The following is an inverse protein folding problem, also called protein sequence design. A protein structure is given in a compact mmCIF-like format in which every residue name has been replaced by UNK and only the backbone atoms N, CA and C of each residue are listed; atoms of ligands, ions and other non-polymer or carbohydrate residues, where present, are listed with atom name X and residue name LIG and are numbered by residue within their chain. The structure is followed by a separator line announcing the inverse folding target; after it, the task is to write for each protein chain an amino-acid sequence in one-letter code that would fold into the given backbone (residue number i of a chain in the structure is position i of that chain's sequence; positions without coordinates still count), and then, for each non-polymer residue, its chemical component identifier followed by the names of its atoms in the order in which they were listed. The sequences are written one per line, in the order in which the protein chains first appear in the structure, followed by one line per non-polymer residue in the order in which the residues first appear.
data_IF_995585682954
#
_entry.id   IF_995585682954
#
_cell.length_a   1.000
_cell.length_b   1.000
_cell.length_c   1.000
_cell.angle_alpha   90.00
_cell.angle_beta   90.00
_cell.angle_gamma   90.00
#
_symmetry.space_group_name_H-M   'P 1'
#
loop_
_entity.id
_entity.type
_entity.pdbx_description
1 polymer ?
#
# COMPACT_ATOMS: atom_id res chain seq x y z
N UNK A 1 -17.61 -31.07 -14.88
CA UNK A 1 -16.27 -29.16 -15.06
C UNK A 1 -16.70 -28.19 -14.41
N UNK A 2 -17.56 -27.98 -13.27
CA UNK A 2 -17.67 -26.89 -12.06
C UNK A 2 -16.48 -26.88 -11.30
N UNK A 3 -15.68 -27.68 -10.83
CA UNK A 3 -14.40 -27.42 -10.29
C UNK A 3 -13.63 -26.69 -10.68
N UNK A 4 -12.93 -26.82 -11.89
CA UNK A 4 -12.34 -25.72 -12.17
C UNK A 4 -11.89 -24.41 -12.52
N UNK A 5 -13.24 -24.13 -12.62
CA UNK A 5 -13.92 -22.38 -12.95
C UNK A 5 -14.02 -21.86 -11.21
N UNK A 6 -14.08 -23.15 -10.03
CA UNK A 6 -13.90 -22.21 -8.74
C UNK A 6 -13.12 -22.26 -8.36
N UNK A 7 -12.01 -22.99 -8.82
CA UNK A 7 -10.24 -22.78 -8.64
C UNK A 7 -9.96 -21.84 -9.50
N UNK A 8 -10.08 -21.78 -10.77
CA UNK A 8 -9.44 -20.25 -11.02
C UNK A 8 -10.38 -19.02 -9.99
N UNK A 9 -11.51 -19.03 -9.99
CA UNK A 9 -12.03 -17.47 -9.35
C UNK A 9 -11.06 -17.57 -8.06
N UNK A 10 -11.28 -18.36 -7.31
CA UNK A 10 -10.21 -18.21 -5.82
C UNK A 10 -8.97 -17.59 -5.64
N UNK A 11 -8.09 -18.79 -7.08
CA UNK A 11 -6.83 -18.41 -7.63
C UNK A 11 -6.98 -16.53 -7.88
N UNK A 12 -7.56 -16.09 -8.68
CA UNK A 12 -7.74 -14.86 -9.23
C UNK A 12 -7.82 -14.09 -8.36
N UNK A 13 -8.64 -14.08 -7.21
CA UNK A 13 -9.36 -13.32 -6.10
C UNK A 13 -8.09 -12.84 -5.24
N UNK A 14 -7.16 -14.06 -5.15
CA UNK A 14 -5.84 -13.92 -4.06
C UNK A 14 -4.80 -13.40 -4.77
N UNK A 15 -4.59 -13.94 -5.95
CA UNK A 15 -3.85 -13.18 -6.90
C UNK A 15 -4.24 -10.97 -6.93
N UNK A 16 -5.32 -10.70 -6.91
CA UNK A 16 -5.71 -9.58 -7.24
C UNK A 16 -5.31 -8.67 -5.95
N UNK A 17 -6.22 -9.67 -4.73
CA UNK A 17 -5.34 -9.17 -3.58
C UNK A 17 -4.12 -8.42 -3.08
N UNK A 18 -3.19 -9.39 -3.52
CA UNK A 18 -1.48 -9.62 -3.55
C UNK A 18 -1.68 -8.48 -4.28
N UNK A 19 -1.73 -8.20 -5.70
CA UNK A 19 -1.52 -6.93 -6.62
C UNK A 19 -2.18 -5.78 -5.97
N UNK A 20 -3.22 -5.50 -5.30
CA UNK A 20 -3.73 -4.09 -4.66
C UNK A 20 -2.31 -4.03 -3.47
N UNK A 21 -1.80 -5.04 -3.08
CA UNK A 21 -1.15 -4.98 -1.46
C UNK A 21 0.00 -4.13 -1.98
N UNK A 22 0.91 -4.50 -3.21
CA UNK A 22 1.93 -4.58 -3.93
C UNK A 22 1.54 -3.33 -4.56
N UNK A 23 0.63 -3.02 -5.46
CA UNK A 23 0.47 -1.56 -6.35
C UNK A 23 0.17 -0.60 -4.80
N UNK A 24 0.26 -0.56 -3.89
CA UNK A 24 0.37 0.49 -2.97
C UNK A 24 -1.17 1.17 -3.00
N UNK A 25 -2.23 0.62 -3.26
CA UNK A 25 -3.29 1.37 -3.12
C UNK A 25 -3.83 1.09 -1.69
N UNK A 26 -3.27 0.45 -1.32
CA UNK A 26 -3.53 -0.15 0.53
C UNK A 26 -2.43 0.98 1.37
N UNK A 27 -1.81 1.27 0.62
CA UNK A 27 -0.54 1.88 1.39
C UNK A 27 -0.68 2.93 2.47
N UNK A 28 -2.28 3.66 2.22
CA UNK A 28 -2.45 4.34 3.39
C UNK A 28 -3.31 3.79 4.60
N UNK A 29 -4.48 2.44 4.12
CA UNK A 29 -4.43 1.67 5.47
C UNK A 29 -3.49 0.97 6.13
N UNK A 30 -2.59 0.26 5.51
CA UNK A 30 -1.47 -0.12 6.46
C UNK A 30 -0.46 1.25 6.96
N UNK A 31 -0.11 1.75 6.74
CA UNK A 31 -0.15 3.60 7.18
C UNK A 31 -0.32 3.62 9.07
N UNK A 32 -1.76 3.56 8.11
CA UNK A 32 -2.61 3.43 9.79
C UNK A 32 -2.63 2.37 10.44
N UNK A 33 -2.66 1.30 10.23
CA UNK A 33 -3.02 0.18 10.94
C UNK A 33 -1.78 0.47 11.32
N UNK A 34 -0.15 0.72 11.00
CA UNK A 34 0.80 0.27 11.39
C UNK A 34 1.60 1.78 12.48
N UNK A 35 0.53 3.21 11.97
CA UNK A 35 0.47 3.99 13.26
C UNK A 35 -0.10 3.64 14.60
N UNK A 36 -1.44 3.09 14.49
CA UNK A 36 -2.39 2.57 15.33
C UNK A 36 -1.29 1.36 16.29
N UNK A 37 -0.33 0.35 15.44
CA UNK A 37 -0.02 -0.32 16.12
C UNK A 37 1.70 0.65 16.93
N UNK A 38 2.19 0.55 16.37
CA UNK A 38 3.48 1.56 17.01
C UNK A 38 3.68 2.85 17.19
N UNK A 39 2.87 3.78 17.17
CA UNK A 39 2.19 4.94 17.43
C UNK A 39 1.44 5.47 18.35
N UNK A 40 0.86 4.69 19.37
CA UNK A 40 -0.66 5.24 19.54
C UNK A 40 -0.63 6.37 20.52
N UNK A 41 -1.93 6.76 19.77
CA UNK A 41 -1.91 8.38 19.99
C UNK A 41 -1.14 9.92 19.36
N UNK A 42 -0.20 9.51 18.50
CA UNK A 42 0.48 10.40 17.66
C UNK A 42 -0.81 10.59 16.38
N UNK A 43 -0.86 12.28 16.17
CA UNK A 43 -1.75 12.10 15.14
C UNK A 43 -1.31 11.65 13.64
N UNK A 44 -2.04 10.91 13.17
CA UNK A 44 -1.96 10.51 11.83
C UNK A 44 -1.87 11.68 10.63
N UNK A 45 -1.23 11.46 9.27
CA UNK A 45 -0.90 12.11 8.36
C UNK A 45 -2.45 11.77 7.41
N UNK A 46 -2.86 12.97 6.77
CA UNK A 46 -3.97 12.78 5.99
C UNK A 46 -4.05 12.37 4.71
N UNK A 47 -4.78 11.63 4.37
CA UNK A 47 -4.19 10.57 2.96
C UNK A 47 -3.33 11.14 1.98
N UNK A 48 -3.28 12.74 1.55
CA UNK A 48 -3.02 13.45 0.89
C UNK A 48 -1.53 14.19 1.22
N UNK A 49 -1.26 14.33 2.31
CA UNK A 49 0.17 14.21 2.97
C UNK A 49 0.57 13.16 3.14
N UNK A 50 0.37 12.12 3.42
CA UNK A 50 0.89 10.52 3.32
C UNK A 50 1.82 10.45 2.16
N UNK A 51 1.39 10.63 0.41
CA UNK A 51 1.39 10.58 -0.48
C UNK A 51 2.33 11.58 -1.03
N UNK A 52 2.54 12.85 -0.37
CA UNK A 52 2.87 13.83 -0.85
C UNK A 52 4.32 13.66 0.11
N UNK A 53 4.14 13.49 1.28
CA UNK A 53 5.40 13.13 1.94
C UNK A 53 6.40 11.55 1.44
N UNK A 54 5.47 10.72 0.62
CA UNK A 54 6.44 10.14 0.05
C UNK A 54 7.09 10.57 -1.27
N UNK A 55 6.39 11.05 -2.29
CA UNK A 55 6.50 11.33 -3.26
C UNK A 55 8.09 12.26 -2.82
N UNK A 56 7.77 13.20 -1.38
CA UNK A 56 8.84 14.43 -1.64
C UNK A 56 10.31 13.24 -1.58
N UNK A 57 10.12 12.56 -0.30
CA UNK A 57 11.02 11.53 0.28
C UNK A 57 11.85 10.71 -1.29
N UNK A 58 11.14 10.39 -2.25
CA UNK A 58 11.77 9.76 -3.65
C UNK A 58 12.40 10.91 -4.63
N UNK A 59 12.30 12.26 -4.25
CA UNK A 59 12.40 13.25 -5.85
C UNK A 59 13.36 14.38 -4.73
N UNK A 60 13.07 14.74 -3.57
CA UNK A 60 13.75 15.72 -2.64
C UNK A 60 15.36 15.24 -2.38
N UNK A 61 15.69 13.76 -2.74
CA UNK A 61 17.19 13.34 -2.39
C UNK A 61 18.09 14.24 -3.24
N UNK A 62 19.36 14.22 -2.75
CA UNK A 62 20.28 14.75 -3.80
C UNK A 62 20.50 13.99 -5.13
N UNK A 63 19.41 14.07 -5.95
CA UNK A 63 20.02 13.28 -7.49
C UNK A 63 21.45 13.78 -8.01
N UNK A 64 22.88 13.33 -7.68
CA UNK A 64 23.66 13.27 -7.75
C UNK A 64 23.77 12.95 -9.19
N UNK A 65 23.65 14.49 -9.79
CA UNK A 65 23.99 14.51 -11.35
C UNK A 65 25.87 14.84 -11.23
N UNK A 66 26.43 13.79 -11.38
CA UNK A 66 27.64 13.94 -11.99
C UNK A 66 27.82 13.15 -13.32
#
# INVERSE_FOLDING_TARGET
MPEILAWIHRKWLSSWALLRQVSGDDAYDRYLAHQASCHPGQPVLNRKEFFQRRLTRKWQGISRCC
#
